data_IF_325288148644
#
_entry.id   IF_325288148644
#
_cell.length_a   1.000
_cell.length_b   1.000
_cell.length_c   1.000
_cell.angle_alpha   90.00
_cell.angle_beta   90.00
_cell.angle_gamma   90.00
#
_symmetry.space_group_name_H-M   'P 1'
#
loop_
_entity.id
_entity.type
_entity.pdbx_description
1 polymer ?
#
# COMPACT_ATOMS: atom_id res chain seq x y z
N UNK A 1 -0.20 8.40 24.06
CA UNK A 1 0.68 8.70 23.28
C UNK A 1 0.24 9.03 22.31
N UNK A 2 0.20 9.84 21.50
CA UNK A 2 0.41 10.11 20.06
C UNK A 2 2.26 9.37 19.36
N UNK A 3 2.09 8.68 18.67
CA UNK A 3 3.64 8.43 18.14
C UNK A 3 4.18 9.24 16.87
N UNK A 4 2.75 9.84 16.16
CA UNK A 4 2.69 10.07 14.51
C UNK A 4 2.71 9.09 13.51
N UNK A 5 2.25 9.32 12.33
CA UNK A 5 2.17 8.00 11.65
C UNK A 5 3.25 6.81 11.29
N UNK A 6 4.46 7.36 11.41
CA UNK A 6 5.20 5.89 11.17
C UNK A 6 5.55 5.50 12.38
N UNK A 7 5.27 6.13 13.63
CA UNK A 7 5.48 5.12 14.90
C UNK A 7 3.89 4.35 15.34
N UNK A 8 2.61 5.01 14.70
CA UNK A 8 1.84 4.61 14.36
C UNK A 8 1.68 2.71 14.14
N UNK A 9 2.45 2.62 12.34
CA UNK A 9 2.57 1.93 11.49
C UNK A 9 3.68 0.68 12.26
N UNK A 10 4.79 1.21 13.09
CA UNK A 10 5.54 0.82 13.23
C UNK A 10 4.80 -0.35 14.39
N UNK A 11 4.08 0.25 15.51
CA UNK A 11 3.99 -0.60 16.40
C UNK A 11 2.61 -1.68 15.78
N UNK A 12 1.70 -0.83 14.90
CA UNK A 12 0.99 -1.95 13.84
C UNK A 12 1.89 -3.12 13.50
N UNK A 13 2.94 -3.08 12.72
CA UNK A 13 3.61 -3.93 12.18
C UNK A 13 4.44 -5.06 13.27
N UNK A 14 4.75 -4.77 14.65
CA UNK A 14 5.07 -5.32 16.04
C UNK A 14 4.30 -6.69 16.30
N UNK A 15 2.41 -5.99 15.75
CA UNK A 15 1.72 -6.99 16.08
C UNK A 15 0.82 -7.73 15.22
N UNK A 16 1.18 -7.51 14.29
CA UNK A 16 0.40 -8.31 13.19
C UNK A 16 1.50 -9.52 13.04
N UNK A 17 0.82 -10.74 12.32
CA UNK A 17 0.70 -11.89 12.11
C UNK A 17 0.55 -12.58 10.92
N UNK A 18 0.66 -11.98 9.41
CA UNK A 18 0.21 -12.26 9.03
C UNK A 18 1.16 -12.31 7.45
N UNK A 19 1.59 -13.18 6.46
CA UNK A 19 2.50 -12.99 5.68
C UNK A 19 2.97 -11.69 4.70
N UNK A 20 2.03 -11.17 4.94
CA UNK A 20 2.05 -10.10 4.22
C UNK A 20 1.15 -8.42 5.18
N UNK A 21 2.03 -7.96 4.79
CA UNK A 21 1.68 -6.29 6.10
C UNK A 21 1.00 -5.48 4.77
N UNK A 22 -0.64 -4.99 4.75
CA UNK A 22 -1.07 -4.08 4.17
C UNK A 22 -1.41 -2.55 5.11
N UNK A 23 -0.65 -1.36 4.31
CA UNK A 23 -0.77 -0.05 4.69
C UNK A 23 -1.89 0.35 4.65
N UNK A 24 -2.61 0.69 5.21
CA UNK A 24 -3.93 1.90 4.67
C UNK A 24 -4.22 3.04 5.17
N UNK A 25 -4.49 3.76 4.64
CA UNK A 25 -5.14 5.57 5.45
C UNK A 25 -6.47 4.99 5.95
N UNK A 26 -6.58 5.75 6.56
CA UNK A 26 -8.58 5.94 6.66
C UNK A 26 -9.79 6.69 6.10
N UNK A 27 -8.68 7.79 4.94
CA UNK A 27 -9.25 8.74 4.60
C UNK A 27 -9.18 7.88 2.84
N UNK A 28 -9.44 6.60 2.41
CA UNK A 28 -9.21 6.47 1.25
C UNK A 28 -10.38 5.33 0.62
N UNK A 29 -11.28 5.15 -0.52
CA UNK A 29 -11.72 4.57 -1.05
C UNK A 29 -11.54 3.50 -1.84
N UNK A 30 -11.59 2.33 -1.30
CA UNK A 30 -11.23 1.17 -2.34
C UNK A 30 -12.19 0.16 -3.38
N UNK A 31 -11.42 0.11 -4.04
CA UNK A 31 -12.58 -1.00 -4.92
C UNK A 31 -12.80 -2.12 -4.69
N UNK A 32 -13.78 -3.09 -4.59
CA UNK A 32 -13.96 -4.32 -3.76
C UNK A 32 -13.03 -5.26 -3.67
N UNK A 33 -12.85 -5.40 -5.11
CA UNK A 33 -11.36 -6.34 -5.82
C UNK A 33 -9.67 -6.20 -5.12
N UNK A 34 -9.46 -4.78 -5.01
CA UNK A 34 -8.32 -3.88 -4.78
C UNK A 34 -7.32 -5.33 -4.57
N UNK A 35 -7.50 -5.88 -3.11
CA UNK A 35 -6.66 -6.73 -2.28
C UNK A 35 -6.00 -8.21 -3.13
N UNK A 36 -7.68 -8.44 -4.08
CA UNK A 36 -7.81 -9.77 -4.64
C UNK A 36 -6.58 -9.80 -6.01
N UNK A 37 -6.71 -8.31 -6.49
CA UNK A 37 -5.76 -7.81 -7.61
C UNK A 37 -4.17 -7.64 -7.38
N UNK A 38 -4.33 -6.97 -5.69
CA UNK A 38 -2.79 -7.03 -5.29
C UNK A 38 -1.98 -8.45 -5.07
N UNK A 39 -3.01 -9.04 -4.34
CA UNK A 39 -2.30 -10.62 -3.86
C UNK A 39 -1.82 -11.70 -4.92
N UNK A 40 -2.94 -11.37 -6.30
CA UNK A 40 -2.28 -11.39 -7.77
C UNK A 40 -0.89 -11.90 -7.62
N UNK A 41 0.21 -10.69 -7.68
CA UNK A 41 0.98 -9.95 -7.86
C UNK A 41 2.10 -10.67 -7.11
N UNK A 42 1.78 -11.07 -5.97
CA UNK A 42 3.09 -11.86 -5.33
C UNK A 42 2.59 -13.72 -5.06
N UNK A 43 1.96 -13.64 -6.28
CA UNK A 43 1.91 -15.31 -7.11
C UNK A 43 3.55 -15.50 -7.35
N UNK A 44 4.18 -14.19 -8.02
CA UNK A 44 5.35 -14.30 -8.42
C UNK A 44 6.43 -13.64 -7.52
N UNK A 45 7.17 -15.09 -6.95
CA UNK A 45 8.40 -14.86 -6.10
C UNK A 45 9.18 -13.91 -5.67
N UNK A 46 9.41 -12.91 -7.49
CA UNK A 46 10.22 -11.85 -7.40
C UNK A 46 9.90 -10.92 -6.99
N UNK A 47 8.68 -10.58 -6.68
CA UNK A 47 7.50 -9.44 -5.98
C UNK A 47 7.68 -9.20 -4.39
N UNK A 48 7.95 -8.38 -3.90
CA UNK A 48 8.24 -8.71 -2.42
C UNK A 48 7.43 -7.13 -1.96
N UNK A 49 6.98 -6.01 -2.62
CA UNK A 49 5.96 -4.91 -2.56
C UNK A 49 5.46 -4.92 -3.55
N UNK A 50 3.54 -4.33 -3.52
CA UNK A 50 2.95 -4.00 -4.65
C UNK A 50 2.31 -2.71 -4.18
N UNK A 51 1.73 -2.36 -4.64
CA UNK A 51 1.13 -1.01 -4.67
C UNK A 51 -0.50 -0.95 -5.77
N UNK A 52 -1.41 -0.40 -5.22
CA UNK A 52 -2.26 -0.31 -6.26
C UNK A 52 -2.29 1.23 -6.75
N UNK A 53 -2.57 1.55 -8.12
CA UNK A 53 -2.32 2.86 -8.53
C UNK A 53 -3.58 3.20 -7.82
N UNK A 54 -3.34 5.07 -7.21
CA UNK A 54 -4.32 5.99 -6.75
C UNK A 54 -4.67 7.01 -7.97
N UNK A 55 -5.75 7.33 -7.68
CA UNK A 55 -7.06 8.01 -8.21
C UNK A 55 -7.59 8.75 -7.71
N UNK A 56 -7.66 10.09 -8.07
CA UNK A 56 -8.65 11.57 -7.39
C UNK A 56 -9.72 10.87 -6.93
N UNK A 57 -10.36 11.16 -5.53
CA UNK A 57 -11.57 10.66 -5.13
C UNK A 57 -12.89 11.10 -6.07
N UNK A 58 -12.67 12.44 -6.58
CA UNK A 58 -13.65 13.11 -7.47
C UNK A 58 -13.57 12.89 -8.97
N UNK A 59 -12.67 12.52 -9.40
CA UNK A 59 -12.57 12.09 -11.25
C UNK A 59 -11.36 10.63 -10.79
N UNK A 60 -12.13 9.25 -11.40
CA UNK A 60 -11.57 8.13 -10.51
C UNK A 60 -10.61 8.02 -12.15
N UNK A 61 -10.68 8.64 -12.98
CA UNK A 61 -9.96 8.70 -14.51
C UNK A 61 -8.48 9.87 -14.54
N UNK A 62 -8.42 10.39 -13.11
CA UNK A 62 -7.39 10.79 -13.27
C UNK A 62 -6.24 10.34 -12.14
N UNK A 63 -5.00 10.15 -12.51
CA UNK A 63 -4.29 9.14 -11.71
C UNK A 63 -3.32 10.14 -10.49
N UNK A 64 -3.60 10.18 -9.70
CA UNK A 64 -2.80 10.57 -8.66
C UNK A 64 -1.33 10.18 -8.44
N UNK A 65 -1.22 8.93 -8.44
CA UNK A 65 0.35 7.72 -7.74
C UNK A 65 -0.32 6.30 -8.84
N UNK A 66 0.96 6.21 -9.41
CA UNK A 66 1.17 4.92 -10.37
C UNK A 66 2.54 4.67 -10.03
N UNK A 67 2.96 4.62 -8.98
CA UNK A 67 4.60 3.75 -8.44
C UNK A 67 5.49 5.21 -8.23
N UNK A 68 6.59 4.68 -8.28
CA UNK A 68 7.16 5.01 -8.07
C UNK A 68 9.31 4.64 -8.60
N UNK A 69 10.11 5.44 -9.19
CA UNK A 69 11.45 4.59 -9.03
C UNK A 69 12.41 5.08 -8.20
N UNK A 70 12.85 4.31 -7.29
CA UNK A 70 13.98 4.82 -6.25
C UNK A 70 15.48 4.24 -6.65
N UNK A 71 16.35 5.03 -6.66
CA UNK A 71 17.84 5.41 -7.21
C UNK A 71 18.49 5.02 -5.60
N UNK A 72 19.30 4.07 -5.25
CA UNK A 72 19.92 3.91 -3.95
C UNK A 72 21.21 4.51 -4.33
N UNK A 73 21.99 5.01 -5.48
CA UNK A 73 23.50 5.05 -5.94
C UNK A 73 23.44 6.33 -6.36
N UNK A 74 22.41 6.98 -6.70
CA UNK A 74 23.00 8.71 -6.85
C UNK A 74 24.02 9.57 -6.47
#
# INVERSE_FOLDING_TARGET
>A
MNTGFAGGINIGIKHSKGDLILFLNSDIVHEPDFLMEMLNFFKNKKVHIAQPKICYYNDKNKIWQNGGKINLFS
#
